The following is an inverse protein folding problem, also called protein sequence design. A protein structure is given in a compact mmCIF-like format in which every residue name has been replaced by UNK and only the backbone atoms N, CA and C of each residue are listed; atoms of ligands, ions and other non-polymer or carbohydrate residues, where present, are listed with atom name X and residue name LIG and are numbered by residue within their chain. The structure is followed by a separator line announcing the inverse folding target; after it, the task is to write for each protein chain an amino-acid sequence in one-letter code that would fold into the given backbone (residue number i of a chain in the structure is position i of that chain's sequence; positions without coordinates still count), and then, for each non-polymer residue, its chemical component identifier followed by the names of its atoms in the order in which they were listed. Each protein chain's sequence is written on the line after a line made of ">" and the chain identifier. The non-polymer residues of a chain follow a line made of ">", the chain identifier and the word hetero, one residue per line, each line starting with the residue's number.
data_IF_815175986016
#
_entry.id   IF_815175986016
#
_cell.length_a   1.000
_cell.length_b   1.000
_cell.length_c   1.000
_cell.angle_alpha   90.00
_cell.angle_beta   90.00
_cell.angle_gamma   90.00
#
_symmetry.space_group_name_H-M   'P 1'
#
loop_
_entity.id
_entity.type
_entity.pdbx_description
1 polymer ?
#
# COMPACT_ATOMS: atom_id res chain seq x y z
N UNK A 1 17.50 -15.51 4.31
CA UNK A 1 16.49 -15.36 5.34
C UNK A 1 15.64 -14.02 5.78
N UNK A 2 16.68 -13.00 5.89
CA UNK A 2 15.80 -12.10 6.12
C UNK A 2 14.96 -11.31 5.46
N UNK A 3 15.01 -11.71 3.88
CA UNK A 3 13.71 -11.02 2.97
C UNK A 3 12.66 -11.05 3.21
N UNK A 4 12.52 -12.77 3.25
CA UNK A 4 11.08 -13.08 3.39
C UNK A 4 10.51 -12.49 3.97
N UNK A 5 10.88 -12.37 5.55
CA UNK A 5 10.13 -11.43 6.69
C UNK A 5 9.97 -10.26 6.12
N UNK A 6 10.41 -9.31 5.50
CA UNK A 6 10.13 -7.75 4.82
C UNK A 6 8.91 -7.90 4.05
N UNK A 7 8.79 -8.77 3.38
CA UNK A 7 7.45 -8.80 2.48
C UNK A 7 6.61 -9.25 3.21
N UNK A 8 6.49 -9.17 4.18
CA UNK A 8 5.55 -10.62 5.02
C UNK A 8 4.68 -9.61 6.04
N UNK A 9 5.77 -8.85 6.61
CA UNK A 9 5.84 -7.42 7.22
C UNK A 9 4.86 -6.06 6.53
N UNK A 10 4.89 -6.21 5.44
CA UNK A 10 4.18 -4.55 4.45
C UNK A 10 3.13 -5.18 4.38
N UNK A 11 2.90 -6.63 3.97
CA UNK A 11 1.73 -6.94 3.39
C UNK A 11 0.32 -7.14 4.73
N UNK A 12 1.14 -6.82 6.30
CA UNK A 12 0.56 -6.96 7.29
C UNK A 12 0.25 -5.88 7.46
N UNK A 13 1.17 -5.00 7.39
CA UNK A 13 1.16 -3.29 7.38
C UNK A 13 0.02 -2.69 6.73
N UNK A 14 -0.48 -2.97 5.33
CA UNK A 14 -1.15 -2.76 4.42
C UNK A 14 -2.70 -2.92 5.23
N UNK A 15 -2.19 -4.81 5.53
CA UNK A 15 -4.24 -5.33 6.07
C UNK A 15 -4.13 -4.33 7.30
N UNK A 16 -3.71 -4.11 8.32
CA UNK A 16 -3.75 -3.25 9.37
C UNK A 16 -4.02 -1.74 8.87
N UNK A 17 -3.63 -1.06 8.09
CA UNK A 17 -4.25 0.27 7.38
C UNK A 17 -5.58 0.06 6.71
N UNK A 18 -5.72 -0.89 5.60
CA UNK A 18 -7.07 -1.07 5.29
C UNK A 18 -8.33 -1.16 6.76
N UNK A 19 -8.10 -2.21 7.64
CA UNK A 19 -8.95 -2.52 8.56
C UNK A 19 -8.89 -0.92 9.62
N UNK A 20 -7.83 -0.32 9.80
CA UNK A 20 -7.93 1.24 10.69
C UNK A 20 -9.34 2.04 9.28
N UNK A 21 -8.85 2.29 7.99
CA UNK A 21 -9.83 2.93 7.60
C UNK A 21 -11.26 2.04 7.37
N UNK A 22 -11.68 0.97 7.42
CA UNK A 22 -12.49 0.03 7.75
C UNK A 22 -13.47 0.94 8.79
N UNK A 23 -12.76 0.84 10.14
CA UNK A 23 -13.64 1.39 11.17
C UNK A 23 -13.85 2.58 11.47
N UNK A 24 -12.56 3.25 10.95
CA UNK A 24 -12.63 5.01 10.55
C UNK A 24 -13.85 5.44 10.04
N UNK A 25 -14.46 4.42 8.65
CA UNK A 25 -15.65 5.20 7.73
C UNK A 25 -16.70 4.71 8.59
N UNK A 26 -16.86 3.77 9.14
CA UNK A 26 -17.86 3.67 9.86
C UNK A 26 -17.96 4.89 11.11
N UNK A 27 -17.16 5.31 11.59
CA UNK A 27 -17.11 5.83 12.24
C UNK A 27 -16.93 5.50 13.78
N UNK A 28 -16.04 4.63 13.95
CA UNK A 28 -15.51 3.80 15.52
C UNK A 28 -14.80 4.57 15.74
N UNK A 29 -13.51 4.79 15.22
CA UNK A 29 -12.15 5.56 15.61
C UNK A 29 -11.89 6.65 14.55
N UNK A 30 -11.01 7.16 15.43
CA UNK A 30 -10.68 8.77 14.33
C UNK A 30 -9.21 8.30 14.04
N UNK A 31 -8.89 8.17 12.27
CA UNK A 31 -8.34 7.76 11.52
C UNK A 31 -7.70 8.87 10.50
N UNK A 32 -6.42 9.26 10.86
CA UNK A 32 -6.07 10.47 9.58
C UNK A 32 -5.24 9.74 8.83
N UNK A 33 -5.34 9.38 7.38
CA UNK A 33 -4.62 8.50 6.75
C UNK A 33 -2.92 9.07 6.82
N UNK A 34 -2.31 8.43 5.81
CA UNK A 34 -0.74 9.03 5.41
C UNK A 34 -0.33 9.43 4.25
N UNK A 35 0.96 9.63 4.05
CA UNK A 35 1.42 9.89 2.80
C UNK A 35 2.08 8.82 2.14
N UNK A 36 1.77 8.36 0.85
CA UNK A 36 2.69 7.43 0.06
C UNK A 36 4.17 7.34 0.22
N UNK A 37 5.11 8.07 1.25
CA UNK A 37 6.22 8.08 1.94
C UNK A 37 6.62 7.97 3.02
N UNK A 38 5.90 7.87 3.75
CA UNK A 38 5.32 8.07 5.12
C UNK A 38 5.37 6.83 5.59
N UNK A 39 4.66 5.72 4.86
CA UNK A 39 4.41 4.16 5.67
C UNK A 39 5.72 3.56 5.09
N UNK A 40 5.86 2.78 5.79
CA UNK A 40 7.10 1.54 5.85
C UNK A 40 7.58 1.06 4.46
N UNK A 41 6.61 0.79 3.53
CA UNK A 41 7.01 0.46 2.52
C UNK A 41 7.34 1.76 1.20
N UNK A 42 6.49 2.70 1.67
CA UNK A 42 7.19 3.94 0.84
C UNK A 42 8.45 4.45 1.90
N UNK A 43 9.04 4.23 2.47
CA UNK A 43 10.00 4.48 3.04
C UNK A 43 10.89 3.55 2.11
N UNK A 44 10.77 1.97 2.19
CA UNK A 44 11.51 1.65 1.46
C UNK A 44 11.37 1.52 -0.03
N UNK A 45 10.16 1.92 -0.47
CA UNK A 45 10.27 2.13 -1.94
C UNK A 45 11.46 3.03 -2.38
N UNK A 46 11.53 4.27 -1.56
CA UNK A 46 11.73 5.66 -1.92
C UNK A 46 13.14 5.79 -1.26
N UNK A 47 13.61 5.02 -0.53
CA UNK A 47 15.05 4.94 0.36
C UNK A 47 16.00 3.62 -0.62
N UNK A 48 15.56 2.67 0.20
CA UNK A 48 16.73 1.41 0.16
C UNK A 48 16.71 0.43 -1.13
N UNK A 49 15.07 0.53 -1.36
CA UNK A 49 14.47 -0.97 -2.29
C UNK A 49 15.02 -0.82 -3.93
N UNK A 50 15.42 0.43 -4.45
CA UNK A 50 15.86 0.23 -5.81
C UNK A 50 17.37 -0.06 -5.98
N UNK A 51 17.96 -0.16 -4.19
CA UNK A 51 19.47 -1.07 -4.29
C UNK A 51 19.43 -1.93 -3.96
N UNK A 52 18.38 -2.53 -3.11
CA UNK A 52 18.27 -3.96 -3.01
C UNK A 52 18.13 -4.69 -4.04
N UNK A 53 16.95 -4.08 -4.86
CA UNK A 53 16.27 -4.97 -6.14
C UNK A 53 17.54 -4.77 -7.00
N UNK A 54 18.29 -3.63 -7.67
CA UNK A 54 19.02 -3.51 -8.38
C UNK A 54 20.12 -4.84 -8.21
N UNK A 55 20.48 -5.11 -6.66
CA UNK A 55 21.06 -6.25 -6.47
C UNK A 55 21.03 -7.40 -6.64
N UNK A 56 19.81 -7.61 -7.17
CA UNK A 56 18.83 -8.90 -7.77
C UNK A 56 19.38 -9.75 -8.81
N UNK A 57 19.63 -10.90 -9.13
CA UNK A 57 20.37 -11.66 -10.79
C UNK A 57 18.72 -11.07 -11.48
N UNK A 58 17.89 -11.45 -10.82
CA UNK A 58 16.98 -11.82 -11.57
C UNK A 58 16.00 -9.96 -12.31
N UNK A 59 16.21 -10.05 -13.97
CA UNK A 59 16.58 -8.85 -14.22
C UNK A 59 14.81 -7.90 -14.65
N UNK A 60 14.15 -9.09 -14.01
CA UNK A 60 12.66 -8.06 -13.96
C UNK A 60 12.45 -7.89 -12.85
N UNK A 61 13.14 -7.85 -11.83
CA UNK A 61 12.67 -7.79 -10.12
C UNK A 61 12.81 -5.91 -10.60
N UNK A 62 13.40 -5.29 -11.18
CA UNK A 62 13.45 -3.49 -11.38
C UNK A 62 12.30 -3.39 -11.42
N UNK A 63 11.95 -4.07 -12.81
CA UNK A 63 10.11 -3.76 -13.63
C UNK A 63 8.92 -3.48 -12.39
N UNK A 64 9.07 -4.63 -11.92
CA UNK A 64 8.30 -5.47 -10.98
C UNK A 64 8.45 -4.26 -9.78
N UNK A 65 9.37 -3.39 -9.75
CA UNK A 65 9.41 -2.82 -8.27
C UNK A 65 9.03 -1.15 -8.89
N UNK A 66 9.40 -0.77 -9.77
CA UNK A 66 9.15 0.25 -10.43
C UNK A 66 7.55 0.26 -10.80
N UNK A 67 6.82 -0.78 -10.73
CA UNK A 67 5.53 -0.52 -10.88
C UNK A 67 4.84 -1.13 -10.32
N UNK A 68 5.50 -0.85 -8.76
CA UNK A 68 4.71 -0.25 -7.44
C UNK A 68 4.61 0.70 -7.01
N UNK A 69 5.56 1.65 -7.37
CA UNK A 69 5.68 3.63 -7.32
C UNK A 69 3.90 4.06 -7.58
N UNK A 70 3.43 3.91 -8.34
CA UNK A 70 2.07 4.24 -9.25
C UNK A 70 1.12 3.75 -8.79
N UNK A 71 0.63 2.42 -8.27
CA UNK A 71 -0.37 1.94 -7.23
C UNK A 71 -0.30 2.33 -6.08
N UNK A 72 0.92 2.39 -6.02
CA UNK A 72 1.30 2.75 -4.30
C UNK A 72 0.59 4.21 -3.79
N UNK A 73 1.50 4.97 -4.52
CA UNK A 73 0.70 6.22 -4.45
C UNK A 73 -0.42 6.93 -4.71
N UNK A 74 -1.13 5.88 -5.26
CA UNK A 74 -2.81 6.24 -5.87
C UNK A 74 -3.49 5.26 -4.65
N UNK A 75 -3.43 4.02 -4.37
CA UNK A 75 -3.45 4.11 -2.97
C UNK A 75 -3.53 4.93 -1.53
N UNK A 76 -2.76 6.01 -1.48
CA UNK A 76 -2.70 6.64 -0.30
C UNK A 76 -3.34 8.11 -0.65
N UNK A 77 -3.71 8.34 -2.11
CA UNK A 77 -4.27 8.94 -2.21
C UNK A 77 -5.63 8.70 -2.38
N UNK A 78 -6.29 7.81 -2.88
CA UNK A 78 -7.46 7.23 -2.11
C UNK A 78 -7.71 7.21 -1.32
N UNK A 79 -7.06 6.73 -0.21
CA UNK A 79 -7.10 6.30 1.12
C UNK A 79 -7.48 7.94 1.70
N UNK A 80 -6.76 9.24 1.73
CA UNK A 80 -7.61 10.52 1.85
C UNK A 80 -9.00 10.86 1.27
N UNK A 81 -9.17 10.47 -0.04
CA UNK A 81 -10.22 10.97 -0.84
C UNK A 81 -11.27 10.13 -0.26
N UNK A 82 -11.75 9.34 0.87
CA UNK A 82 -12.42 8.28 1.41
C UNK A 82 -12.39 9.13 2.36
N UNK A 83 -12.05 9.34 3.43
CA UNK A 83 -11.90 10.17 4.92
C UNK A 83 -12.51 11.21 4.38
N UNK A 84 -12.12 12.24 3.31
CA UNK A 84 -12.45 13.72 2.92
C UNK A 84 -14.45 13.37 2.78
N UNK A 85 -14.15 12.15 1.69
CA UNK A 85 -15.69 11.74 1.83
C UNK A 85 -16.75 12.01 2.63
N UNK A 86 -16.34 10.78 4.23
CA UNK A 86 -16.44 10.60 4.94
C UNK A 86 -16.98 11.70 5.77
N UNK A 87 -15.71 12.84 6.03
CA UNK A 87 -15.88 13.51 6.74
C UNK A 87 -16.74 14.94 6.23
N UNK A 88 -17.17 15.06 4.54
CA UNK A 88 -18.31 15.66 3.57
C UNK A 88 -19.34 15.17 4.16
N UNK A 89 -19.64 14.07 5.06
CA UNK A 89 -20.99 13.27 5.30
C UNK A 89 -21.63 12.30 4.01
N UNK A 90 -20.63 11.83 2.78
CA UNK A 90 -20.70 11.09 1.40
C UNK A 90 -20.17 9.80 1.67
N UNK A 91 -21.01 9.27 2.63
CA UNK A 91 -20.85 7.85 2.84
C UNK A 91 -20.68 6.50 1.63
N UNK A 92 -21.76 6.94 0.57
CA UNK A 92 -21.51 6.06 -0.34
C UNK A 92 -20.29 6.57 -1.03
N UNK A 93 -20.11 7.68 -1.60
CA UNK A 93 -18.38 8.17 -2.39
C UNK A 93 -17.57 7.47 -1.16
N UNK A 94 -17.20 7.51 -0.25
CA UNK A 94 -16.47 6.89 1.29
C UNK A 94 -16.02 5.56 0.77
N UNK A 95 -17.05 4.75 0.95
CA UNK A 95 -17.21 2.85 0.09
C UNK A 95 -17.28 2.90 -1.27
N UNK A 96 -17.49 3.16 -2.15
CA UNK A 96 -17.09 3.16 -3.74
C UNK A 96 -15.47 3.55 -3.56
N UNK A 97 -14.66 4.45 -3.15
CA UNK A 97 -13.35 4.35 -2.86
C UNK A 97 -12.84 3.31 -2.04
N UNK A 98 -13.73 2.78 -0.87
CA UNK A 98 -12.52 1.84 -0.32
C UNK A 98 -13.15 0.83 -0.87
N UNK A 99 -13.79 0.16 -1.80
CA UNK A 99 -13.65 -0.74 -2.83
C UNK A 99 -12.70 -0.87 -3.71
N UNK A 100 -12.16 0.40 -3.90
CA UNK A 100 -11.10 0.45 -5.28
C UNK A 100 -9.71 0.49 -4.25
N UNK A 101 -9.77 0.42 -3.02
CA UNK A 101 -8.35 0.82 -2.37
C UNK A 101 -8.02 -1.18 -1.92
N UNK A 102 -9.26 -2.16 -1.96
CA UNK A 102 -8.86 -3.24 -1.74
C UNK A 102 -8.86 -4.05 -2.68
N UNK A 103 -9.15 -3.20 -4.63
CA UNK A 103 -8.21 -3.73 -5.51
C UNK A 103 -6.40 -3.32 -5.84
N UNK A 104 -6.68 -2.05 -5.19
CA UNK A 104 -5.24 -1.70 -5.49
C UNK A 104 -4.37 -2.30 -4.44
N UNK A 105 -4.69 -2.28 -2.91
CA UNK A 105 -4.07 -3.64 -2.37
C UNK A 105 -3.55 -4.84 -2.80
N UNK A 106 -4.50 -5.35 -3.36
CA UNK A 106 -4.79 -6.80 -4.39
C UNK A 106 -3.67 -6.48 -4.82
N UNK A 107 -3.47 -5.80 -5.74
CA UNK A 107 -2.41 -5.06 -6.59
C UNK A 107 -1.08 -4.83 -6.19
N UNK A 108 -0.59 -4.42 -5.34
CA UNK A 108 0.15 -4.03 -4.27
C UNK A 108 0.97 -5.31 -4.02
N UNK A 109 -0.28 -6.43 -3.19
CA UNK A 109 0.37 -7.58 -2.36
C UNK A 109 0.95 -8.78 -3.37
N UNK A 110 0.35 -8.90 -4.95
CA UNK A 110 0.50 -9.49 -5.70
C UNK A 110 2.04 -9.16 -6.28
N UNK A 111 2.24 -8.02 -6.57
CA UNK A 111 3.74 -7.38 -6.99
C UNK A 111 4.76 -7.72 -6.02
N UNK A 112 4.68 -7.33 -4.64
CA UNK A 112 5.56 -7.80 -3.53
C UNK A 112 6.19 -9.17 -3.39
N UNK A 113 4.73 -10.12 -3.56
CA UNK A 113 4.71 -11.58 -3.51
C UNK A 113 5.58 -11.89 -4.85
N UNK A 114 5.58 -11.72 -6.12
CA UNK A 114 5.85 -11.67 -6.97
C UNK A 114 7.86 -11.16 -7.20
N UNK A 115 7.65 -10.32 -6.41
CA UNK A 115 9.29 -9.99 -6.31
C UNK A 115 9.72 -10.38 -4.91
N UNK A 116 9.22 -10.72 -4.21
CA UNK A 116 9.80 -11.76 -2.86
C UNK A 116 10.18 -13.40 -3.84
N UNK A 117 9.45 -13.61 -4.67
CA UNK A 117 9.60 -15.23 -5.36
C UNK A 117 11.18 -14.91 -6.20
N UNK A 118 11.29 -13.92 -6.91
CA UNK A 118 12.25 -13.18 -7.30
C UNK A 118 13.47 -13.55 -6.63
N UNK A 119 13.78 -13.73 -5.40
CA UNK A 119 15.13 -13.39 -4.70
C UNK A 119 15.73 -14.82 -4.35
#
# INVERSE_FOLDING_TARGET
>A
MAKKAFFMKRLNDHIQYLKKMDVALKGEEDFSGSTHKNCKLGQWLYDEGLTEVGAMENSKAKEVFESLLGPHEQFHILGNEALDKKLAGDEAGAQAIFTQLHVLSNTLTNKLLDLDGMN
#
